data_IF_191291063854
#
_entry.id   IF_191291063854
#
_cell.length_a   1.000
_cell.length_b   1.000
_cell.length_c   1.000
_cell.angle_alpha   90.00
_cell.angle_beta   90.00
_cell.angle_gamma   90.00
#
_symmetry.space_group_name_H-M   'P 1'
#
loop_
_entity.id
_entity.type
_entity.pdbx_description
1 polymer ?
#
# COMPACT_ATOMS: atom_id res chain seq x y z
N UNK A 1 -37.30 -8.60 -84.67
CA UNK A 1 -36.47 -7.83 -85.05
C UNK A 1 -35.71 -6.90 -83.64
N UNK A 2 -34.67 -7.25 -83.55
CA UNK A 2 -34.31 -6.29 -82.10
C UNK A 2 -33.89 -7.44 -81.22
N UNK A 3 -32.33 -7.72 -81.37
CA UNK A 3 -32.02 -8.32 -80.38
C UNK A 3 -31.60 -7.89 -79.32
N UNK A 4 -32.12 -8.44 -77.60
CA UNK A 4 -31.99 -7.97 -76.81
C UNK A 4 -30.92 -8.43 -75.76
N UNK A 5 -29.47 -7.93 -75.83
CA UNK A 5 -28.78 -8.09 -75.24
C UNK A 5 -29.07 -7.88 -73.53
N UNK A 6 -29.00 -8.80 -73.09
CA UNK A 6 -28.79 -9.52 -71.60
C UNK A 6 -27.76 -9.44 -71.11
N UNK A 7 -27.33 -7.79 -70.86
CA UNK A 7 -26.24 -8.12 -69.55
C UNK A 7 -26.50 -8.55 -68.42
N UNK A 8 -25.71 -9.66 -68.03
CA UNK A 8 -25.71 -10.08 -66.61
C UNK A 8 -24.72 -9.51 -66.28
N UNK A 9 -25.34 -8.81 -64.72
CA UNK A 9 -24.56 -7.79 -64.05
C UNK A 9 -24.10 -9.07 -63.53
N UNK A 10 -22.85 -9.73 -63.19
CA UNK A 10 -22.29 -9.94 -62.06
C UNK A 10 -22.35 -9.26 -61.28
N UNK A 11 -22.88 -9.44 -59.90
CA UNK A 11 -22.78 -9.05 -58.78
C UNK A 11 -21.55 -9.77 -58.15
N UNK A 12 -20.36 -8.97 -58.06
CA UNK A 12 -18.95 -9.95 -57.34
C UNK A 12 -19.66 -9.26 -56.33
N UNK A 13 -20.07 -9.81 -55.04
CA UNK A 13 -19.92 -9.83 -53.68
C UNK A 13 -18.83 -9.69 -53.24
N UNK A 14 -17.97 -8.67 -52.90
CA UNK A 14 -17.11 -8.54 -52.62
C UNK A 14 -17.31 -9.06 -50.90
N UNK A 15 -16.70 -10.29 -50.32
CA UNK A 15 -16.49 -10.36 -49.22
C UNK A 15 -15.74 -9.72 -48.15
N UNK A 16 -16.42 -9.04 -47.89
CA UNK A 16 -16.03 -8.40 -46.54
C UNK A 16 -15.37 -9.16 -45.51
N UNK A 17 -13.52 -9.51 -45.23
CA UNK A 17 -13.17 -10.32 -44.08
C UNK A 17 -13.36 -9.35 -43.48
N UNK A 18 -14.00 -9.28 -42.48
CA UNK A 18 -14.13 -8.25 -40.81
C UNK A 18 -12.79 -9.32 -40.71
N UNK A 19 -11.59 -8.62 -40.21
CA UNK A 19 -10.66 -9.23 -39.44
C UNK A 19 -11.21 -9.01 -38.02
N UNK A 20 -11.66 -9.73 -37.13
CA UNK A 20 -11.93 -9.70 -36.03
C UNK A 20 -10.57 -9.62 -35.39
N UNK A 21 -10.33 -8.42 -35.09
CA UNK A 21 -9.28 -7.78 -34.29
C UNK A 21 -9.72 -8.05 -33.19
N UNK A 22 -8.99 -9.12 -32.76
CA UNK A 22 -8.56 -9.89 -30.90
C UNK A 22 -8.31 -8.76 -30.42
N UNK A 23 -8.61 -8.86 -29.75
CA UNK A 23 -8.61 -7.72 -28.62
C UNK A 23 -7.92 -8.60 -27.40
N UNK A 24 -7.21 -8.56 -27.28
CA UNK A 24 -6.25 -8.95 -26.63
C UNK A 24 -6.22 -7.75 -25.57
N UNK A 25 -7.32 -7.76 -24.18
CA UNK A 25 -7.83 -7.64 -23.34
C UNK A 25 -6.44 -8.07 -22.12
N UNK A 26 -5.75 -7.02 -22.12
CA UNK A 26 -4.23 -7.34 -21.01
C UNK A 26 -5.16 -7.52 -19.68
N UNK A 27 -5.23 -8.40 -19.34
CA UNK A 27 -5.56 -8.78 -17.83
C UNK A 27 -4.47 -7.95 -17.21
N UNK A 28 -5.05 -6.57 -16.46
CA UNK A 28 -4.16 -5.90 -15.54
C UNK A 28 -3.47 -6.83 -14.35
N UNK A 29 -2.47 -7.18 -14.21
CA UNK A 29 -1.59 -7.83 -12.99
C UNK A 29 -1.43 -7.00 -12.04
N UNK A 30 -2.91 -6.28 -11.63
CA UNK A 30 -2.89 -5.33 -10.37
C UNK A 30 -3.09 -6.51 -8.81
N UNK A 31 -4.17 -7.53 -9.27
CA UNK A 31 -4.37 -7.90 -8.34
C UNK A 31 -3.61 -8.08 -6.76
N UNK A 32 -2.05 -8.05 -7.45
CA UNK A 32 -0.76 -9.28 -6.04
C UNK A 32 -0.41 -7.71 -5.50
N UNK A 33 -0.56 -6.74 -5.99
CA UNK A 33 0.19 -5.59 -5.10
C UNK A 33 -0.75 -4.06 -4.76
N UNK A 34 -2.07 -4.88 -4.63
CA UNK A 34 -3.13 -4.41 -3.72
C UNK A 34 -2.90 -4.91 -1.86
N UNK A 35 -2.19 -6.36 -2.03
CA UNK A 35 -2.21 -6.67 -0.55
C UNK A 35 -0.93 -6.28 0.36
N UNK A 36 0.29 -5.72 -0.71
CA UNK A 36 1.56 -5.29 0.01
C UNK A 36 1.18 -4.09 0.00
N UNK A 37 0.49 -3.02 -0.10
CA UNK A 37 0.10 -1.57 0.05
C UNK A 37 -0.65 -1.34 1.12
N UNK A 38 -1.28 -2.30 1.65
CA UNK A 38 -2.50 -1.79 2.74
C UNK A 38 -1.62 -0.85 3.80
N UNK A 39 -0.42 -0.98 4.38
CA UNK A 39 -0.18 -0.11 5.16
C UNK A 39 1.07 1.44 4.43
N UNK A 40 1.34 1.16 3.40
CA UNK A 40 1.54 2.14 2.07
C UNK A 40 1.21 3.16 2.24
N UNK A 41 -0.01 3.82 2.68
CA UNK A 41 -0.65 5.33 2.60
C UNK A 41 -0.40 6.27 3.88
N UNK A 42 0.44 5.19 4.78
CA UNK A 42 0.96 6.02 5.98
C UNK A 42 2.66 6.19 6.31
N UNK A 43 2.85 5.03 5.57
CA UNK A 43 4.64 5.31 5.61
C UNK A 43 5.28 5.66 4.30
N UNK A 44 6.08 6.29 3.77
CA UNK A 44 6.79 6.08 2.54
C UNK A 44 8.02 5.13 2.83
N UNK A 45 8.22 4.92 1.81
CA UNK A 45 9.69 3.24 1.39
C UNK A 45 9.23 2.42 1.96
N UNK A 46 10.17 1.06 2.37
CA UNK A 46 10.35 -0.09 2.16
C UNK A 46 10.04 -0.68 3.62
N UNK A 47 9.47 -1.67 4.09
CA UNK A 47 8.53 -1.97 5.16
C UNK A 47 9.62 -3.02 5.71
N UNK A 48 10.09 -2.46 6.51
CA UNK A 48 11.59 -3.40 7.23
C UNK A 48 11.28 -4.42 8.30
N UNK A 49 10.00 -4.23 9.63
CA UNK A 49 10.05 -4.74 10.22
C UNK A 49 8.51 -4.68 10.94
N UNK A 50 8.16 -5.80 11.56
CA UNK A 50 6.90 -5.48 12.47
C UNK A 50 6.86 -5.64 13.48
N UNK A 51 6.32 -5.10 14.62
CA UNK A 51 6.83 -5.42 16.23
C UNK A 51 5.17 -5.39 16.43
N UNK A 52 4.71 -6.90 17.05
CA UNK A 52 3.10 -7.27 16.77
C UNK A 52 3.11 -7.04 18.73
N UNK A 53 2.06 -6.61 19.36
CA UNK A 53 2.09 -6.87 20.94
C UNK A 53 0.16 -7.59 20.94
N UNK A 54 -0.43 -7.15 21.99
CA UNK A 54 -1.45 -8.36 22.13
C UNK A 54 -2.80 -7.65 21.44
N UNK A 55 -2.70 -6.27 20.98
CA UNK A 55 -3.70 -5.22 20.43
C UNK A 55 -3.41 -4.47 19.46
N UNK A 56 -2.38 -4.93 18.83
CA UNK A 56 -1.90 -4.62 17.48
C UNK A 56 -0.54 -4.85 17.25
N UNK A 57 -0.13 -4.31 16.20
CA UNK A 57 1.10 -4.36 15.71
C UNK A 57 1.89 -2.68 15.25
N UNK A 58 2.73 -2.53 15.56
CA UNK A 58 3.73 -1.08 14.76
C UNK A 58 4.13 -1.62 13.62
N UNK A 59 4.25 -0.90 12.29
CA UNK A 59 4.92 -1.55 10.63
C UNK A 59 5.82 -0.34 11.00
N UNK A 60 6.91 -0.79 10.53
CA UNK A 60 8.43 0.25 10.08
C UNK A 60 9.01 -0.10 8.95
N UNK A 61 9.12 1.31 8.60
CA UNK A 61 9.57 1.49 7.27
C UNK A 61 10.72 2.34 7.56
N UNK A 62 11.49 2.17 6.36
CA UNK A 62 13.22 2.96 5.98
C UNK A 62 12.94 3.94 4.66
N UNK A 63 13.07 4.82 4.20
CA UNK A 63 13.82 5.61 3.34
C UNK A 63 14.79 6.77 3.36
N UNK A 64 15.75 6.66 2.62
CA UNK A 64 16.68 7.78 2.55
C UNK A 64 17.30 7.82 3.73
N UNK A 65 17.56 6.99 4.92
CA UNK A 65 17.69 7.65 6.15
C UNK A 65 16.88 8.02 7.42
N UNK A 66 15.10 7.86 6.68
CA UNK A 66 14.62 8.05 7.52
C UNK A 66 13.67 6.71 8.14
N UNK A 67 13.52 6.92 9.31
CA UNK A 67 12.66 5.75 9.81
C UNK A 67 11.30 6.27 10.08
N UNK A 68 10.07 5.63 9.71
CA UNK A 68 8.85 5.67 9.57
C UNK A 68 8.39 4.78 10.42
N UNK A 69 7.45 5.37 11.39
CA UNK A 69 6.25 3.86 12.52
C UNK A 69 4.73 4.36 12.60
N UNK A 70 4.32 3.37 12.39
CA UNK A 70 2.95 3.62 12.37
C UNK A 70 1.96 2.38 13.15
N UNK A 71 1.21 2.75 14.29
CA UNK A 71 0.48 1.80 15.50
C UNK A 71 -0.55 1.49 14.52
N UNK A 72 -1.06 0.36 14.67
CA UNK A 72 -2.26 -0.32 13.64
C UNK A 72 -3.08 -1.48 14.77
N UNK A 73 -4.37 -1.37 14.65
CA UNK A 73 -4.57 -2.21 15.68
C UNK A 73 -5.13 -3.58 14.82
N UNK A 74 -5.02 -4.75 15.85
CA UNK A 74 -5.02 -6.11 15.46
C UNK A 74 -6.69 -6.12 14.76
N UNK A 75 -7.65 -5.75 15.48
CA UNK A 75 -8.40 -5.77 15.15
C UNK A 75 -9.48 -4.30 14.50
N UNK A 76 -9.76 -4.27 13.30
CA UNK A 76 -10.47 -2.58 12.71
C UNK A 76 -12.08 -2.84 12.90
N UNK A 77 -12.61 -2.34 14.29
CA UNK A 77 -14.17 -2.20 14.83
C UNK A 77 -14.67 -1.06 15.13
N UNK A 78 -14.05 0.21 14.14
CA UNK A 78 -14.24 1.08 14.15
C UNK A 78 -14.31 2.18 15.58
N UNK A 79 -13.69 1.12 16.74
CA UNK A 79 -14.41 1.76 18.65
C UNK A 79 -12.64 3.17 18.39
N UNK A 80 -13.13 4.18 19.04
CA UNK A 80 -12.50 5.28 19.36
C UNK A 80 -11.02 4.29 20.64
N UNK A 81 -9.74 4.60 20.41
CA UNK A 81 -8.80 3.56 21.22
C UNK A 81 -7.79 4.75 21.61
N UNK A 82 -6.98 4.97 23.18
CA UNK A 82 -6.30 5.20 23.10
C UNK A 82 -5.10 4.52 22.35
N UNK A 83 -4.03 5.10 21.45
CA UNK A 83 -3.25 4.72 20.24
C UNK A 83 -2.01 5.74 20.79
N UNK A 84 -0.99 5.22 20.40
CA UNK A 84 0.82 5.54 20.68
C UNK A 84 1.37 5.14 19.52
N UNK A 85 2.48 5.87 18.83
CA UNK A 85 3.81 5.53 18.20
C UNK A 85 4.66 6.39 18.56
N UNK A 86 6.00 5.81 18.93
CA UNK A 86 7.41 7.12 18.94
C UNK A 86 8.49 6.18 18.53
N UNK A 87 9.16 6.97 17.55
CA UNK A 87 10.39 6.93 17.00
C UNK A 87 11.57 8.08 17.60
N UNK A 88 12.39 7.71 17.79
CA UNK A 88 13.58 8.09 18.55
C UNK A 88 15.01 7.48 18.15
N UNK A 89 15.52 9.04 17.28
CA UNK A 89 16.78 8.50 16.86
C UNK A 89 17.81 7.97 17.72
N UNK A 90 18.86 7.25 17.90
CA UNK A 90 19.47 7.88 19.46
C UNK A 90 20.45 9.07 19.28
N UNK A 91 20.57 9.77 20.34
CA UNK A 91 21.02 10.89 20.91
C UNK A 91 20.09 12.24 20.24
N UNK A 92 18.83 11.72 20.22
CA UNK A 92 17.66 12.65 20.11
C UNK A 92 16.57 12.33 20.82
N UNK A 93 15.70 13.33 21.05
CA UNK A 93 13.95 13.39 21.81
C UNK A 93 13.44 12.32 21.04
N UNK A 94 12.39 11.40 21.43
CA UNK A 94 11.63 11.07 20.77
C UNK A 94 10.69 11.79 19.96
N UNK A 95 9.93 11.35 18.79
CA UNK A 95 8.49 12.07 18.34
C UNK A 95 7.83 11.26 18.92
N UNK A 96 6.49 11.58 19.08
CA UNK A 96 5.47 10.95 19.52
C UNK A 96 4.10 11.27 19.49
N UNK A 97 3.26 10.23 18.99
CA UNK A 97 1.75 10.24 18.37
C UNK A 97 1.19 9.86 18.67
N UNK A 98 0.28 10.25 19.79
CA UNK A 98 -0.90 9.83 21.03
C UNK A 98 -2.23 10.64 21.52
N UNK A 99 -2.84 9.68 20.81
CA UNK A 99 -4.26 10.07 21.07
C UNK A 99 -5.41 9.37 20.89
N UNK A 100 -6.64 9.66 21.11
CA UNK A 100 -8.05 9.02 20.66
C UNK A 100 -8.13 8.86 19.21
N UNK A 101 -8.19 7.61 18.92
CA UNK A 101 -7.83 7.03 17.00
C UNK A 101 -8.84 5.91 17.00
N UNK A 102 -9.24 6.02 15.90
CA UNK A 102 -10.36 4.56 15.53
C UNK A 102 -9.16 4.15 14.43
N UNK A 103 -8.22 4.05 13.32
CA UNK A 103 -7.57 3.46 12.94
C UNK A 103 -6.15 3.12 12.71
N UNK A 104 -5.49 4.19 13.09
CA UNK A 104 -4.03 3.77 13.68
C UNK A 104 -3.75 5.40 14.35
N UNK A 105 -2.00 5.42 14.72
CA UNK A 105 -1.41 6.16 15.45
C UNK A 105 -0.58 6.25 15.05
N UNK A 106 -0.08 7.74 14.48
CA UNK A 106 1.10 8.10 13.62
C UNK A 106 0.43 8.11 11.79
N UNK A 107 1.60 8.34 10.96
CA UNK A 107 3.02 7.78 10.83
C UNK A 107 3.73 8.62 11.66
N UNK A 108 4.72 8.34 12.31
CA UNK A 108 6.22 9.53 12.89
C UNK A 108 7.30 8.76 11.98
N UNK A 109 7.87 9.43 11.81
CA UNK A 109 9.08 9.82 10.84
C UNK A 109 10.14 10.74 10.89
N UNK A 110 11.58 10.20 11.68
CA UNK A 110 12.38 10.87 11.93
C UNK A 110 13.40 10.27 11.36
N UNK A 111 14.21 11.20 10.81
CA UNK A 111 16.11 11.12 10.29
C UNK A 111 17.25 10.59 11.37
N UNK A 112 17.04 9.19 10.80
CA UNK A 112 18.01 8.21 11.64
C UNK A 112 19.39 8.30 10.97
N UNK A 113 19.55 8.35 9.88
CA UNK A 113 20.60 7.88 9.27
C UNK A 113 21.01 6.51 9.61
N UNK A 114 22.50 6.70 9.82
CA UNK A 114 23.16 5.10 10.49
C UNK A 114 22.99 4.84 12.11
N UNK A 115 22.10 5.88 12.49
CA UNK A 115 22.07 5.52 14.18
C UNK A 115 20.80 4.71 14.27
N UNK A 116 20.71 3.50 15.61
CA UNK A 116 20.02 3.22 16.18
C UNK A 116 19.10 3.63 16.25
N UNK A 117 17.71 3.05 16.09
CA UNK A 117 16.17 3.59 16.44
C UNK A 117 15.71 3.02 17.84
N UNK A 118 15.29 3.63 18.58
CA UNK A 118 14.27 2.94 19.31
C UNK A 118 12.37 3.25 19.19
N UNK A 119 11.69 2.19 18.76
CA UNK A 119 10.66 2.27 18.30
C UNK A 119 9.10 1.86 19.56
N UNK A 120 8.98 2.61 19.85
CA UNK A 120 7.17 2.04 20.70
C UNK A 120 6.09 2.14 20.27
N UNK A 121 5.26 1.02 20.46
CA UNK A 121 3.64 1.37 20.38
C UNK A 121 2.94 0.97 21.24
N UNK A 122 1.53 1.45 21.59
CA UNK A 122 0.52 1.17 22.03
C UNK A 122 -0.59 1.23 21.52
N UNK A 123 -1.39 0.53 22.40
CA UNK A 123 -3.09 1.09 22.06
C UNK A 123 -3.66 0.08 23.16
N UNK A 124 -4.43 0.58 24.00
CA UNK A 124 -5.39 0.02 25.01
C UNK A 124 -4.75 -0.42 26.28
N UNK A 125 -4.47 -0.65 26.55
CA UNK A 125 -3.37 -1.72 27.45
C UNK A 125 -2.27 -2.36 27.34
N UNK A 126 -2.20 -2.58 25.45
CA UNK A 126 -1.15 -3.27 24.74
C UNK A 126 -0.14 -2.53 24.34
N UNK A 127 1.53 -2.97 24.47
CA UNK A 127 2.21 -2.02 24.28
C UNK A 127 3.57 -2.68 23.70
N UNK A 128 4.15 -2.64 22.94
CA UNK A 128 5.42 -2.76 22.58
C UNK A 128 6.69 -1.85 22.66
N UNK A 129 7.89 -2.44 22.63
CA UNK A 129 9.20 -1.17 23.11
C UNK A 129 10.19 -2.42 22.10
N UNK A 130 10.90 -1.88 20.97
CA UNK A 130 12.11 -2.82 20.37
C UNK A 130 13.13 -2.41 21.01
N UNK A 131 13.30 -1.63 22.01
CA UNK A 131 14.86 -1.31 22.30
C UNK A 131 15.69 -0.84 21.37
N UNK A 132 17.08 -0.30 21.31
CA UNK A 132 18.13 -0.11 19.85
C UNK A 132 18.11 -0.83 19.22
N UNK A 133 17.07 -0.88 17.69
CA UNK A 133 17.51 -1.39 16.79
C UNK A 133 17.50 -0.91 15.45
N UNK A 134 18.01 -1.46 14.40
CA UNK A 134 17.93 -0.53 12.74
C UNK A 134 19.18 0.30 12.97
N UNK A 135 20.42 -0.74 13.83
CA UNK A 135 21.81 0.57 13.90
C UNK A 135 22.46 0.07 12.46
#
# INVERSE_FOLDING_TARGET
MGGGATRRQLALGTALLIAAGALTVAAPATAEATAENRAAPYCAGRHVLDLPFSTGTVHVYKRDGYVCAVTVPARENGARRTMSVSVQARGNRPVVDKGWYTRHAGPVTVHAGRRCVWIKGSMSAGTVSSGWILC
#
